data_IF_171248756858
#
_entry.id   IF_171248756858
#
_cell.length_a   1.000
_cell.length_b   1.000
_cell.length_c   1.000
_cell.angle_alpha   90.00
_cell.angle_beta   90.00
_cell.angle_gamma   90.00
#
_symmetry.space_group_name_H-M   'P 1'
#
loop_
_entity.id
_entity.type
_entity.pdbx_description
1 polymer ?
#
# COMPACT_ATOMS: atom_id res chain seq x y z
N UNK A 1 36.32 2.50 -8.00
CA UNK A 1 35.40 3.49 -8.02
C UNK A 1 34.45 4.26 -7.33
N UNK A 2 34.40 5.75 -7.65
CA UNK A 2 34.08 6.37 -6.46
C UNK A 2 32.44 7.00 -6.19
N UNK A 3 31.90 6.11 -6.79
CA UNK A 3 30.01 5.59 -6.60
C UNK A 3 29.39 5.10 -6.19
N UNK A 4 28.83 5.14 -5.58
CA UNK A 4 27.99 3.81 -4.43
C UNK A 4 26.76 3.60 -5.34
N UNK A 5 25.97 2.55 -5.09
CA UNK A 5 24.55 2.40 -5.67
C UNK A 5 23.69 3.27 -4.24
N UNK A 6 23.09 3.87 -5.20
CA UNK A 6 22.22 4.61 -4.36
C UNK A 6 22.28 6.14 -4.15
N UNK A 7 23.43 6.50 -4.77
CA UNK A 7 23.79 8.03 -4.77
C UNK A 7 23.10 8.56 -5.67
N UNK A 8 22.80 9.73 -5.61
CA UNK A 8 21.87 10.73 -6.62
C UNK A 8 22.97 11.82 -7.12
N UNK A 9 22.99 11.47 -8.56
CA UNK A 9 24.25 12.03 -9.26
C UNK A 9 23.55 13.47 -10.61
N UNK A 10 24.56 14.53 -11.10
CA UNK A 10 24.04 15.33 -11.74
C UNK A 10 24.82 14.90 -13.06
N UNK A 11 24.60 14.73 -14.27
CA UNK A 11 24.76 13.98 -15.82
C UNK A 11 24.46 14.79 -16.58
N UNK A 12 25.54 14.72 -17.74
CA UNK A 12 25.03 15.64 -19.10
C UNK A 12 24.70 14.11 -20.01
N UNK A 13 23.16 14.88 -20.24
CA UNK A 13 23.19 13.95 -21.73
C UNK A 13 23.48 14.06 -23.35
N UNK A 14 24.39 12.83 -23.16
CA UNK A 14 25.31 12.85 -24.48
C UNK A 14 24.22 11.86 -25.70
N UNK A 15 23.42 11.74 -25.48
CA UNK A 15 22.88 10.95 -26.52
C UNK A 15 21.48 10.31 -26.17
N UNK A 16 20.52 10.09 -26.99
CA UNK A 16 18.89 9.72 -26.97
C UNK A 16 18.80 8.10 -27.53
N UNK A 17 18.07 7.02 -27.26
CA UNK A 17 17.96 6.14 -28.22
C UNK A 17 16.42 5.66 -27.67
N UNK A 18 15.39 4.92 -28.67
CA UNK A 18 14.41 4.64 -27.93
C UNK A 18 14.52 3.37 -26.73
N UNK A 19 15.34 2.81 -26.66
CA UNK A 19 15.43 2.03 -25.42
C UNK A 19 15.58 2.95 -24.27
N UNK A 20 16.74 3.94 -24.08
CA UNK A 20 17.28 4.67 -23.13
C UNK A 20 18.14 5.88 -23.32
N UNK A 21 18.22 6.47 -22.40
CA UNK A 21 19.33 7.78 -22.82
C UNK A 21 20.32 7.75 -22.19
N UNK A 22 21.86 7.97 -22.40
CA UNK A 22 22.83 8.41 -23.01
C UNK A 22 23.15 9.09 -21.70
N UNK A 23 24.13 9.10 -20.67
CA UNK A 23 24.54 10.08 -19.83
C UNK A 23 25.91 9.76 -19.52
N UNK A 24 26.75 11.15 -19.54
CA UNK A 24 27.83 11.27 -19.76
C UNK A 24 28.42 11.78 -17.82
N UNK A 25 28.86 10.65 -16.51
CA UNK A 25 29.23 11.04 -15.53
C UNK A 25 30.29 11.65 -15.20
N UNK A 26 31.53 11.14 -15.68
CA UNK A 26 33.17 10.68 -15.97
C UNK A 26 33.89 10.65 -17.10
N UNK A 27 35.13 11.31 -17.29
CA UNK A 27 36.00 11.09 -18.43
C UNK A 27 35.68 9.16 -18.66
N UNK A 28 36.01 8.46 -17.88
CA UNK A 28 35.60 7.64 -18.24
C UNK A 28 34.41 6.38 -17.94
N UNK A 29 33.53 6.87 -17.56
CA UNK A 29 32.26 6.21 -17.18
C UNK A 29 30.83 6.77 -17.68
N UNK A 30 29.99 5.57 -18.22
CA UNK A 30 28.94 5.86 -19.15
C UNK A 30 27.66 5.74 -18.12
N UNK A 31 26.34 6.31 -18.21
CA UNK A 31 25.17 6.75 -17.43
C UNK A 31 24.14 6.11 -18.46
N UNK A 32 23.51 4.73 -18.24
CA UNK A 32 22.81 4.45 -19.24
C UNK A 32 21.74 4.32 -18.54
N UNK A 33 20.31 5.49 -18.71
CA UNK A 33 19.05 5.76 -18.34
C UNK A 33 18.05 4.90 -18.67
N UNK A 34 17.31 3.28 -18.59
CA UNK A 34 16.26 2.66 -19.31
C UNK A 34 15.18 3.68 -19.15
N UNK A 35 13.96 3.56 -20.52
CA UNK A 35 13.24 3.78 -20.50
C UNK A 35 11.95 3.94 -19.51
N UNK A 36 11.99 3.05 -19.21
CA UNK A 36 11.31 2.43 -17.79
C UNK A 36 11.53 3.17 -16.43
N UNK A 37 12.40 3.68 -16.50
CA UNK A 37 13.32 4.51 -15.38
C UNK A 37 13.09 6.13 -15.60
N UNK A 38 13.04 6.67 -16.68
CA UNK A 38 12.66 7.95 -17.10
C UNK A 38 11.53 8.20 -16.36
N UNK A 39 9.90 7.92 -16.15
CA UNK A 39 8.92 8.24 -15.80
C UNK A 39 8.01 7.22 -15.33
N UNK A 40 7.12 7.25 -14.16
CA UNK A 40 6.11 6.31 -14.01
C UNK A 40 4.95 6.27 -15.19
N UNK A 41 5.25 5.56 -16.09
CA UNK A 41 4.06 5.64 -16.70
C UNK A 41 4.23 5.07 -18.50
N UNK A 42 3.52 5.24 -19.36
CA UNK A 42 3.82 4.54 -21.21
C UNK A 42 4.74 5.72 -21.60
N UNK A 43 5.90 5.81 -22.22
CA UNK A 43 6.52 7.10 -22.49
C UNK A 43 6.42 6.67 -24.04
N UNK A 44 5.67 7.77 -25.00
CA UNK A 44 5.85 7.44 -26.87
C UNK A 44 7.10 7.70 -27.16
N UNK A 45 7.44 9.30 -26.71
CA UNK A 45 8.65 9.94 -27.54
C UNK A 45 9.59 10.33 -25.76
N UNK A 46 11.00 9.57 -26.16
CA UNK A 46 12.05 10.09 -24.87
C UNK A 46 12.35 11.89 -25.38
N UNK A 47 12.50 11.95 -26.94
CA UNK A 47 13.51 13.23 -27.65
C UNK A 47 12.53 14.40 -27.07
N UNK A 48 10.98 14.57 -26.74
CA UNK A 48 10.10 15.15 -26.48
C UNK A 48 10.37 15.49 -24.74
N UNK A 49 11.05 14.74 -24.12
CA UNK A 49 11.15 14.68 -22.55
C UNK A 49 12.33 15.48 -22.37
N UNK A 50 13.37 14.98 -23.03
CA UNK A 50 14.76 15.07 -22.76
C UNK A 50 15.61 15.41 -23.59
N UNK A 51 16.84 16.55 -23.63
CA UNK A 51 17.33 17.00 -24.98
C UNK A 51 18.63 16.30 -24.89
N UNK A 52 19.32 16.85 -26.06
CA UNK A 52 21.06 16.32 -25.86
C UNK A 52 21.28 17.24 -25.19
N UNK A 53 22.61 17.43 -24.34
CA UNK A 53 23.25 18.35 -23.43
C UNK A 53 22.51 19.08 -22.47
N UNK A 54 21.43 18.39 -21.74
CA UNK A 54 20.53 18.65 -20.87
C UNK A 54 21.19 18.45 -19.73
N UNK A 55 21.35 18.73 -18.63
CA UNK A 55 21.76 18.42 -17.07
C UNK A 55 20.50 17.38 -16.64
N UNK A 56 20.60 16.71 -15.74
CA UNK A 56 19.67 15.18 -15.65
C UNK A 56 20.27 14.80 -13.84
N UNK A 57 19.45 15.09 -13.06
CA UNK A 57 19.88 14.60 -11.53
C UNK A 57 18.80 13.16 -11.41
N UNK A 58 20.31 12.12 -11.65
CA UNK A 58 19.75 10.93 -12.03
C UNK A 58 20.62 10.00 -10.46
N UNK A 59 19.39 8.84 -9.78
CA UNK A 59 19.95 8.32 -8.84
C UNK A 59 20.32 6.51 -9.34
N UNK A 60 21.52 6.38 -8.87
CA UNK A 60 22.20 4.79 -9.38
C UNK A 60 21.51 3.69 -9.11
N UNK A 61 20.98 3.02 -8.96
CA UNK A 61 20.51 1.86 -9.42
C UNK A 61 21.44 0.43 -9.70
N UNK A 62 22.47 0.55 -10.35
CA UNK A 62 23.60 -0.80 -10.29
C UNK A 62 24.58 -0.04 -11.15
N UNK A 63 25.60 -0.63 -11.16
CA UNK A 63 26.95 -0.48 -11.12
C UNK A 63 28.13 -1.64 -11.90
N UNK A 64 28.07 -1.68 -13.38
CA UNK A 64 29.04 -2.60 -13.92
C UNK A 64 30.69 -2.45 -13.60
N UNK A 65 31.33 -2.36 -12.96
CA UNK A 65 32.84 -2.39 -12.59
C UNK A 65 33.25 -3.05 -13.69
N UNK A 66 33.23 -4.33 -14.58
CA UNK A 66 33.56 -4.35 -15.48
C UNK A 66 33.78 -3.46 -16.89
N UNK A 67 32.42 -3.19 -17.26
CA UNK A 67 31.87 -2.47 -18.50
C UNK A 67 32.35 -1.24 -17.82
N UNK A 68 32.61 -0.74 -16.99
CA UNK A 68 32.70 0.85 -16.35
C UNK A 68 30.89 1.40 -16.50
N UNK A 69 29.69 0.63 -16.85
CA UNK A 69 28.59 0.89 -16.93
C UNK A 69 27.56 1.15 -15.90
N UNK A 70 27.04 2.01 -15.67
CA UNK A 70 26.23 2.73 -14.42
C UNK A 70 24.82 2.50 -15.01
N UNK A 71 23.31 1.75 -14.86
CA UNK A 71 22.08 2.19 -14.93
C UNK A 71 21.25 3.14 -13.84
N UNK A 72 20.93 4.02 -14.22
CA UNK A 72 20.68 5.03 -13.31
C UNK A 72 18.98 5.37 -13.98
N UNK A 73 18.16 5.85 -12.97
CA UNK A 73 16.88 5.91 -12.63
C UNK A 73 16.70 7.44 -12.63
N UNK A 74 15.81 8.44 -13.17
CA UNK A 74 14.90 9.90 -12.83
C UNK A 74 13.70 9.84 -11.65
N UNK A 75 13.63 8.35 -11.75
CA UNK A 75 11.92 7.97 -10.97
C UNK A 75 12.48 8.14 -9.82
N UNK A 76 13.63 7.05 -9.41
CA UNK A 76 14.17 7.13 -7.99
C UNK A 76 14.63 8.26 -7.54
N UNK A 77 14.66 9.50 -7.82
CA UNK A 77 14.66 11.14 -7.44
C UNK A 77 13.37 11.42 -7.07
N UNK A 78 12.32 10.69 -7.70
CA UNK A 78 11.01 11.38 -7.64
C UNK A 78 10.57 10.71 -6.24
N UNK A 79 11.22 11.25 -4.84
CA UNK A 79 10.40 10.80 -3.57
C UNK A 79 8.83 10.92 -3.49
N UNK A 80 7.99 10.48 -3.70
CA UNK A 80 6.66 10.48 -3.77
C UNK A 80 6.65 10.68 -1.99
N UNK A 81 6.16 11.54 -1.70
CA UNK A 81 5.72 11.83 0.21
C UNK A 81 4.82 10.71 0.08
N UNK A 82 5.78 9.28 0.51
CA UNK A 82 4.82 8.63 1.92
C UNK A 82 4.45 9.41 3.05
N UNK A 83 2.95 9.52 3.37
CA UNK A 83 2.68 10.10 4.19
C UNK A 83 3.06 9.36 5.64
N UNK A 84 3.51 9.80 6.55
CA UNK A 84 4.09 9.09 7.47
C UNK A 84 3.20 8.35 8.79
N UNK A 85 1.71 8.50 8.39
CA UNK A 85 0.80 8.10 9.00
C UNK A 85 -0.23 7.51 8.11
N UNK A 86 0.21 5.98 7.47
CA UNK A 86 -0.13 4.96 7.12
C UNK A 86 -0.92 4.36 7.97
N UNK A 87 -2.44 5.13 8.75
CA UNK A 87 -3.46 4.61 9.58
C UNK A 87 -3.82 2.51 9.13
N UNK A 88 -3.15 1.62 9.28
CA UNK A 88 -3.45 0.31 8.62
C UNK A 88 -5.47 0.80 8.64
N UNK A 89 -5.91 0.46 7.14
CA UNK A 89 -7.47 0.16 7.41
C UNK A 89 -7.55 -1.08 7.79
N UNK A 90 -8.49 -0.81 9.26
CA UNK A 90 -9.18 -1.45 10.21
C UNK A 90 -10.06 -1.83 9.42
N UNK A 91 -10.08 -3.28 8.97
CA UNK A 91 -10.28 -4.01 8.07
C UNK A 91 -11.51 -4.56 9.71
N UNK A 92 -12.69 -3.53 9.38
CA UNK A 92 -13.91 -3.50 10.68
C UNK A 92 -14.90 -4.82 10.21
N UNK A 93 -14.40 -6.28 10.66
CA UNK A 93 -15.01 -7.43 10.63
C UNK A 93 -16.25 -6.75 11.55
N UNK A 94 -17.30 -6.36 11.03
CA UNK A 94 -18.50 -6.45 11.21
C UNK A 94 -18.79 -7.85 11.97
N UNK A 95 -18.88 -7.83 13.33
CA UNK A 95 -18.90 -8.54 14.29
C UNK A 95 -20.51 -8.92 13.64
N UNK A 96 -20.95 -9.81 13.13
CA UNK A 96 -22.03 -10.61 13.22
C UNK A 96 -22.99 -10.84 14.33
N UNK A 97 -23.26 -9.76 14.96
CA UNK A 97 -23.97 -9.76 16.20
C UNK A 97 -25.58 -10.42 15.68
N UNK A 98 -26.05 -11.81 15.92
CA UNK A 98 -26.93 -12.05 15.72
C UNK A 98 -27.76 -10.88 16.94
N UNK A 99 -29.27 -10.52 16.80
CA UNK A 99 -29.81 -9.93 17.66
C UNK A 99 -30.46 -10.95 18.70
N UNK A 100 -29.79 -11.73 18.88
CA UNK A 100 -29.96 -12.34 20.62
C UNK A 100 -29.24 -11.24 21.49
N UNK A 101 -30.57 -10.66 21.52
CA UNK A 101 -30.97 -9.80 22.77
C UNK A 101 -31.98 -10.67 23.39
N UNK A 102 -32.16 -10.12 25.15
CA UNK A 102 -33.06 -10.61 25.76
C UNK A 102 -34.80 -10.37 25.52
N UNK A 103 -35.24 -9.93 24.30
CA UNK A 103 -35.86 -10.29 23.69
C UNK A 103 -37.10 -11.14 23.86
N UNK A 104 -36.17 -12.42 23.32
CA UNK A 104 -36.53 -13.92 23.41
C UNK A 104 -37.40 -14.30 25.00
N UNK A 105 -36.67 -14.13 25.26
CA UNK A 105 -36.60 -14.80 26.82
C UNK A 105 -37.83 -13.82 27.72
N UNK A 106 -38.00 -12.56 27.16
CA UNK A 106 -38.34 -11.34 27.84
C UNK A 106 -39.84 -11.58 27.33
N UNK A 107 -40.01 -12.23 26.03
CA UNK A 107 -41.66 -12.44 25.64
C UNK A 107 -41.94 -13.89 26.25
N UNK A 108 -41.08 -14.75 26.43
CA UNK A 108 -41.37 -16.32 27.37
C UNK A 108 -41.58 -16.23 28.74
N UNK A 109 -40.86 -15.11 29.52
CA UNK A 109 -41.17 -14.71 31.29
C UNK A 109 -42.75 -14.81 31.72
N UNK A 110 -43.82 -13.40 31.05
CA UNK A 110 -45.17 -13.61 30.95
C UNK A 110 -45.90 -15.22 31.27
N UNK A 111 -45.51 -16.23 30.18
CA UNK A 111 -46.33 -17.35 30.19
C UNK A 111 -45.82 -18.27 31.34
N UNK A 112 -44.87 -18.36 31.58
CA UNK A 112 -44.03 -19.11 32.71
C UNK A 112 -44.43 -18.97 34.16
N UNK A 113 -44.71 -17.52 33.99
CA UNK A 113 -45.50 -16.77 35.85
C UNK A 113 -46.60 -16.85 35.75
N UNK A 114 -47.75 -17.05 34.74
CA UNK A 114 -49.02 -17.31 34.50
C UNK A 114 -49.16 -18.69 35.12
N UNK A 115 -48.29 -19.94 34.74
CA UNK A 115 -48.46 -21.46 35.22
C UNK A 115 -47.86 -21.51 36.20
N UNK A 116 -47.19 -20.94 36.97
CA UNK A 116 -46.34 -20.98 37.79
C UNK A 116 -47.45 -20.61 38.92
N UNK A 117 -48.10 -19.39 38.61
CA UNK A 117 -49.34 -18.73 39.78
C UNK A 117 -50.34 -20.06 39.71
N UNK A 118 -50.69 -20.53 38.53
CA UNK A 118 -51.83 -21.28 38.41
C UNK A 118 -51.16 -23.11 38.84
N UNK A 119 -50.28 -23.41 39.20
CA UNK A 119 -49.97 -24.36 39.83
C UNK A 119 -49.90 -24.49 41.54
N UNK A 120 -49.25 -23.15 41.87
CA UNK A 120 -49.79 -22.48 43.22
C UNK A 120 -51.09 -22.51 43.58
N UNK A 121 -52.10 -22.29 42.85
CA UNK A 121 -53.61 -21.92 42.82
C UNK A 121 -54.48 -23.26 43.14
N UNK A 122 -54.03 -24.53 42.31
CA UNK A 122 -54.38 -25.49 42.16
C UNK A 122 -53.49 -27.01 43.59
N UNK A 123 -52.24 -26.42 44.19
CA UNK A 123 -51.88 -26.84 45.08
C UNK A 123 -52.77 -26.68 46.36
N UNK A 124 -52.95 -25.17 46.36
CA UNK A 124 -53.78 -24.72 47.61
C UNK A 124 -55.25 -25.06 47.50
N UNK A 125 -55.45 -25.12 46.07
CA UNK A 125 -57.25 -25.67 46.49
C UNK A 125 -57.14 -27.02 46.66
N UNK A 126 -56.46 -28.46 46.56
CA UNK A 126 -55.70 -29.43 46.88
C UNK A 126 -56.06 -29.13 48.67
N UNK A 127 -55.46 -28.43 48.89
CA UNK A 127 -54.85 -28.78 50.04
C UNK A 127 -56.14 -28.01 51.08
N UNK A 128 -57.12 -27.84 50.55
CA UNK A 128 -58.47 -27.34 51.19
C UNK A 128 -59.96 -28.06 51.20
N UNK A 129 -59.34 -28.93 50.13
CA UNK A 129 -60.32 -30.09 50.15
C UNK A 129 -59.89 -31.38 50.99
N UNK A 130 -59.15 -31.32 51.31
CA UNK A 130 -58.77 -32.42 52.93
C UNK A 130 -58.75 -31.81 54.49
#
# INVERSE_FOLDING_TARGET
MKYKIGDTITSTITGIQSYGVFVALDKQTQGLIHISECKHGYVTNLEDMVQIGDEVEAKIIDIDEYTQKISLSLRATEHLPIPANIKPKRHRRRRYTPQIGFETLSKMMPTWIAEAQQDEQIRIAEMSDR
#
